data_IF_175002724667
#
_entry.id   IF_175002724667
#
_cell.length_a   1.000
_cell.length_b   1.000
_cell.length_c   1.000
_cell.angle_alpha   90.00
_cell.angle_beta   90.00
_cell.angle_gamma   90.00
#
_symmetry.space_group_name_H-M   'P 1'
#
loop_
_entity.id
_entity.type
_entity.pdbx_description
1 polymer ?
#
# COMPACT_ATOMS: atom_id res chain seq x y z
N UNK A 1 -4.89 -13.98 12.75
CA UNK A 1 -4.28 -13.08 11.51
C UNK A 1 -3.05 -13.44 10.99
N UNK A 2 -3.16 -13.85 9.55
CA UNK A 2 -1.63 -14.95 8.92
C UNK A 2 -0.61 -13.76 9.06
N UNK A 3 0.46 -14.23 9.62
CA UNK A 3 1.87 -13.19 9.05
C UNK A 3 2.43 -13.25 7.53
N UNK A 4 3.25 -12.02 7.74
CA UNK A 4 3.09 -12.22 6.23
C UNK A 4 4.46 -13.19 5.77
N UNK A 5 4.96 -13.72 6.62
CA UNK A 5 5.84 -14.93 6.09
C UNK A 5 4.97 -15.84 6.20
N UNK A 6 3.75 -16.03 6.54
CA UNK A 6 2.67 -17.46 6.26
C UNK A 6 1.91 -16.93 5.20
N UNK A 7 2.31 -15.94 4.79
CA UNK A 7 1.69 -15.71 3.29
C UNK A 7 2.53 -15.78 2.05
N UNK A 8 4.17 -15.68 1.97
CA UNK A 8 4.80 -15.61 1.19
C UNK A 8 5.23 -17.70 1.05
N UNK A 9 4.93 -18.06 2.23
CA UNK A 9 5.03 -19.92 2.23
C UNK A 9 3.92 -20.27 1.75
N UNK A 10 2.80 -19.47 1.45
CA UNK A 10 1.59 -19.88 0.50
C UNK A 10 1.45 -20.16 -0.67
N UNK A 11 2.02 -18.74 -1.06
CA UNK A 11 2.20 -18.20 -2.53
C UNK A 11 3.43 -18.67 -2.88
N UNK A 12 4.18 -19.31 -1.96
CA UNK A 12 5.29 -20.00 -2.91
C UNK A 12 5.00 -21.47 -2.72
N UNK A 13 3.88 -21.85 -1.88
CA UNK A 13 3.33 -23.57 -2.42
C UNK A 13 2.43 -23.48 -3.68
N UNK A 14 1.89 -22.78 -3.92
CA UNK A 14 0.99 -22.32 -4.83
C UNK A 14 1.62 -22.07 -6.71
N UNK A 15 2.85 -20.97 -6.30
CA UNK A 15 3.32 -21.59 -7.81
C UNK A 15 3.65 -22.74 -8.13
N UNK A 16 4.40 -23.35 -7.20
CA UNK A 16 5.02 -24.68 -7.26
C UNK A 16 4.09 -25.91 -7.70
N UNK A 17 2.87 -25.51 -6.82
CA UNK A 17 1.72 -26.42 -7.32
C UNK A 17 1.00 -25.87 -9.01
N UNK A 18 1.21 -25.14 -9.21
CA UNK A 18 0.73 -24.32 -10.55
C UNK A 18 1.54 -24.13 -11.55
N UNK A 19 2.70 -24.37 -11.27
CA UNK A 19 3.84 -24.84 -12.57
C UNK A 19 3.65 -26.51 -12.60
N UNK A 20 3.93 -27.01 -11.95
CA UNK A 20 3.69 -28.37 -11.94
C UNK A 20 2.50 -29.22 -12.57
N UNK A 21 1.27 -28.37 -12.35
CA UNK A 21 -0.16 -28.55 -13.15
C UNK A 21 0.00 -28.21 -14.72
N UNK A 22 0.97 -26.62 -14.87
CA UNK A 22 0.81 -26.56 -16.05
C UNK A 22 2.21 -27.40 -17.24
N UNK A 23 3.05 -27.66 -16.49
CA UNK A 23 4.07 -28.70 -17.28
C UNK A 23 3.57 -30.33 -16.93
N UNK A 24 2.43 -30.52 -16.94
CA UNK A 24 2.05 -31.60 -16.68
C UNK A 24 2.97 -32.68 -15.61
N UNK A 25 2.99 -32.25 -14.82
CA UNK A 25 4.02 -33.14 -14.15
C UNK A 25 3.72 -33.62 -12.82
N UNK A 26 3.07 -34.54 -13.37
CA UNK A 26 2.28 -35.62 -12.46
C UNK A 26 1.54 -36.80 -13.16
N UNK A 27 1.22 -38.18 -12.31
CA UNK A 27 1.03 -39.23 -12.77
C UNK A 27 -1.00 -39.18 -12.98
N UNK A 28 -1.42 -40.18 -13.05
CA UNK A 28 -2.89 -40.24 -13.50
C UNK A 28 -3.68 -40.19 -12.42
N UNK A 29 -2.82 -41.08 -11.35
CA UNK A 29 -3.52 -41.16 -9.95
C UNK A 29 -3.50 -39.62 -9.32
N UNK A 30 -2.68 -38.65 -9.18
CA UNK A 30 -2.10 -37.68 -8.94
C UNK A 30 -2.89 -36.51 -9.18
N UNK A 31 -3.28 -36.38 -11.15
CA UNK A 31 -4.39 -35.39 -11.12
C UNK A 31 -5.20 -35.26 -10.38
N UNK A 32 -6.26 -35.46 -10.12
CA UNK A 32 -7.32 -35.27 -9.36
C UNK A 32 -7.19 -35.15 -7.95
N UNK A 33 -5.72 -35.10 -7.36
CA UNK A 33 -5.68 -34.75 -5.84
C UNK A 33 -4.74 -33.53 -6.11
N UNK A 34 -3.99 -33.45 -7.68
CA UNK A 34 -3.57 -31.86 -7.56
C UNK A 34 -4.52 -31.04 -8.17
N UNK A 35 -5.60 -31.20 -8.87
CA UNK A 35 -6.19 -30.31 -9.30
C UNK A 35 -7.68 -29.69 -8.05
N UNK A 36 -7.52 -30.97 -7.17
CA UNK A 36 -8.31 -30.16 -5.63
C UNK A 36 -7.67 -29.07 -5.20
N UNK A 37 -6.46 -29.76 -4.84
CA UNK A 37 -5.74 -28.99 -3.61
C UNK A 37 -5.09 -27.47 -4.19
N UNK A 38 -4.96 -27.02 -5.90
CA UNK A 38 -4.67 -26.07 -6.40
C UNK A 38 -6.61 -25.40 -6.62
N UNK A 39 -7.82 -25.91 -6.44
CA UNK A 39 -9.21 -25.13 -6.42
C UNK A 39 -9.13 -25.03 -4.66
N UNK A 40 -8.64 -25.66 -4.06
CA UNK A 40 -8.65 -25.63 -2.56
C UNK A 40 -7.86 -23.85 -2.01
N UNK A 41 -6.94 -23.66 -3.10
CA UNK A 41 -5.66 -22.24 -2.92
C UNK A 41 -5.56 -21.34 -3.74
N UNK A 42 -6.92 -21.48 -4.71
CA UNK A 42 -6.89 -20.61 -6.12
C UNK A 42 -7.69 -19.26 -5.27
N UNK A 43 -9.17 -19.64 -4.36
CA UNK A 43 -9.63 -18.05 -3.79
C UNK A 43 -8.47 -17.98 -2.70
N UNK A 44 -7.68 -17.95 -2.05
CA UNK A 44 -6.95 -17.59 -1.12
C UNK A 44 -5.37 -16.58 -1.76
N UNK A 45 -4.93 -17.00 -2.39
CA UNK A 45 -3.91 -16.80 -3.67
C UNK A 45 -4.44 -15.35 -4.44
N UNK A 46 -5.59 -15.87 -4.52
CA UNK A 46 -6.43 -14.22 -5.67
C UNK A 46 -6.61 -13.06 -4.62
N UNK A 47 -7.02 -13.08 -3.25
CA UNK A 47 -7.24 -12.66 -2.43
C UNK A 47 -5.67 -11.96 -1.73
N UNK A 48 -4.70 -12.56 -2.10
CA UNK A 48 -3.54 -12.45 -1.45
C UNK A 48 -3.12 -11.01 -2.42
N UNK A 49 -3.16 -12.05 -3.70
CA UNK A 49 -2.45 -10.74 -5.03
C UNK A 49 -3.19 -9.85 -5.14
N UNK A 50 -4.34 -9.88 -5.07
CA UNK A 50 -5.46 -8.24 -5.45
C UNK A 50 -5.27 -7.38 -3.96
N UNK A 51 -5.00 -8.03 -2.61
CA UNK A 51 -4.84 -7.30 -1.72
C UNK A 51 -3.40 -6.93 -1.52
N UNK A 52 -2.26 -7.44 -2.58
CA UNK A 52 -1.25 -6.72 -2.88
C UNK A 52 -1.00 -5.84 -3.73
N UNK A 53 -2.21 -5.91 -4.88
CA UNK A 53 -2.28 -4.33 -6.01
C UNK A 53 -1.38 -5.58 -7.34
N UNK A 54 -1.56 -6.60 -7.24
CA UNK A 54 -0.65 -7.08 -8.49
C UNK A 54 -1.57 -7.83 -9.13
N UNK A 55 -3.12 -7.81 -8.78
CA UNK A 55 -3.53 -8.96 -10.03
C UNK A 55 -3.92 -8.06 -11.12
N UNK A 56 -3.83 -8.62 -12.34
CA UNK A 56 -4.04 -8.11 -13.69
C UNK A 56 -5.27 -8.40 -14.22
N UNK A 57 -6.00 -8.26 -14.95
CA UNK A 57 -7.33 -8.52 -15.78
C UNK A 57 -6.36 -8.97 -17.65
N UNK A 58 -7.18 -9.69 -17.98
CA UNK A 58 -6.55 -9.93 -19.11
C UNK A 58 -7.72 -10.14 -20.23
N UNK A 59 -7.37 -9.67 -21.38
CA UNK A 59 -8.24 -9.51 -23.38
C UNK A 59 -7.31 -10.22 -23.88
N UNK A 60 -8.18 -11.67 -24.22
CA UNK A 60 -7.80 -12.47 -25.34
C UNK A 60 -8.72 -12.29 -26.48
N UNK A 61 -8.05 -12.38 -27.79
CA UNK A 61 -9.06 -12.51 -29.04
C UNK A 61 -8.78 -13.13 -29.84
N UNK A 62 -9.85 -13.81 -30.69
CA UNK A 62 -9.33 -15.28 -31.56
C UNK A 62 -8.15 -14.54 -32.67
N UNK A 63 -7.64 -15.46 -33.06
CA UNK A 63 -6.70 -15.29 -34.53
C UNK A 63 -7.45 -15.00 -35.12
N UNK A 64 -6.19 -13.81 -36.10
CA UNK A 64 -7.67 -12.77 -37.07
C UNK A 64 -8.03 -13.96 -38.35
N UNK A 65 -7.94 -15.19 -38.43
CA UNK A 65 -8.27 -15.67 -39.38
C UNK A 65 -9.41 -16.76 -39.16
N UNK A 66 -10.18 -16.90 -37.82
CA UNK A 66 -11.01 -17.72 -37.73
C UNK A 66 -12.20 -17.03 -37.19
N UNK A 67 -12.27 -16.07 -36.47
CA UNK A 67 -13.20 -15.19 -36.34
C UNK A 67 -14.01 -15.72 -34.75
N UNK A 68 -14.36 -14.94 -33.93
CA UNK A 68 -14.19 -15.54 -32.87
C UNK A 68 -14.73 -14.09 -31.80
N UNK A 69 -14.96 -15.00 -31.07
CA UNK A 69 -15.68 -14.42 -29.38
C UNK A 69 -14.41 -13.54 -28.58
N UNK A 70 -14.11 -12.47 -28.65
CA UNK A 70 -12.97 -11.76 -28.11
C UNK A 70 -13.45 -11.93 -26.43
N UNK A 71 -12.93 -12.24 -25.37
CA UNK A 71 -12.44 -12.08 -24.24
C UNK A 71 -11.92 -10.59 -23.64
N UNK A 72 -12.45 -9.74 -22.69
CA UNK A 72 -11.92 -8.58 -22.41
C UNK A 72 -11.83 -8.35 -20.76
N UNK A 73 -10.93 -7.89 -20.06
CA UNK A 73 -11.14 -7.48 -19.04
C UNK A 73 -11.71 -8.31 -18.17
N UNK A 74 -11.23 -9.77 -18.20
CA UNK A 74 -11.59 -10.85 -17.74
C UNK A 74 -10.16 -11.43 -16.82
N UNK A 75 -10.69 -12.05 -15.16
CA UNK A 75 -9.73 -12.44 -14.30
C UNK A 75 -9.65 -13.58 -14.76
N UNK A 76 -8.12 -13.75 -14.68
CA UNK A 76 -7.23 -15.04 -15.01
C UNK A 76 -7.22 -16.55 -13.97
N UNK A 77 -7.83 -16.29 -12.62
CA UNK A 77 -7.97 -16.96 -12.01
C UNK A 77 -9.30 -17.45 -12.29
N UNK A 78 -10.42 -17.24 -12.60
CA UNK A 78 -11.90 -18.09 -12.88
C UNK A 78 -11.14 -18.49 -13.94
N UNK A 79 -10.43 -18.48 -14.98
CA UNK A 79 -10.42 -19.28 -15.85
C UNK A 79 -9.20 -20.03 -15.61
N UNK A 80 -8.23 -20.79 -14.64
CA UNK A 80 -7.13 -20.70 -14.45
C UNK A 80 -6.86 -22.54 -14.79
N UNK A 81 -7.84 -23.44 -15.15
CA UNK A 81 -8.00 -24.45 -15.97
C UNK A 81 -8.31 -24.43 -17.58
N UNK A 82 -8.84 -23.63 -17.85
CA UNK A 82 -8.60 -23.37 -18.75
C UNK A 82 -8.01 -23.16 -20.13
N UNK A 83 -8.04 -23.03 -21.33
CA UNK A 83 -7.30 -22.98 -22.40
C UNK A 83 -7.81 -22.15 -23.55
N UNK A 84 -7.54 -20.96 -23.87
CA UNK A 84 -8.33 -20.11 -24.38
C UNK A 84 -7.85 -20.04 -25.88
N UNK A 85 -7.99 -20.54 -27.18
CA UNK A 85 -6.99 -20.34 -28.09
C UNK A 85 -5.74 -21.15 -27.90
N UNK A 86 -5.69 -22.13 -27.16
CA UNK A 86 -4.69 -22.69 -27.29
C UNK A 86 -3.45 -21.85 -26.41
N UNK A 87 -4.02 -21.02 -25.24
CA UNK A 87 -3.35 -19.82 -24.57
C UNK A 87 -3.58 -20.34 -23.09
N UNK A 88 -2.83 -20.85 -22.20
CA UNK A 88 -3.10 -20.74 -20.73
C UNK A 88 -2.95 -19.73 -20.13
N UNK A 89 -3.51 -19.28 -19.39
CA UNK A 89 -3.49 -18.09 -18.38
C UNK A 89 -2.52 -18.64 -16.94
N UNK A 90 -1.75 -19.88 -16.41
CA UNK A 90 -1.20 -19.95 -15.83
C UNK A 90 0.09 -19.43 -15.41
N UNK A 91 1.01 -19.37 -16.71
CA UNK A 91 2.09 -18.50 -17.00
C UNK A 91 1.95 -17.12 -16.04
N UNK A 92 0.80 -15.96 -16.52
CA UNK A 92 0.40 -14.87 -16.26
C UNK A 92 -0.13 -15.27 -14.58
N UNK A 93 -0.31 -15.73 -14.02
CA UNK A 93 -1.26 -15.96 -13.09
C UNK A 93 0.54 -16.61 -11.79
N UNK A 94 1.09 -17.18 -12.20
CA UNK A 94 2.21 -17.22 -11.55
C UNK A 94 3.31 -16.24 -11.76
N UNK A 95 3.49 -15.00 -12.94
CA UNK A 95 4.08 -14.27 -12.59
C UNK A 95 3.42 -12.93 -11.76
N UNK A 96 2.16 -12.75 -11.33
CA UNK A 96 1.93 -11.79 -10.43
C UNK A 96 2.02 -12.66 -9.15
N UNK A 97 1.63 -13.79 -8.94
CA UNK A 97 2.62 -14.53 -7.73
C UNK A 97 3.63 -14.16 -7.04
N UNK A 98 4.31 -14.33 -8.18
CA UNK A 98 5.90 -14.32 -7.87
C UNK A 98 6.07 -12.40 -7.60
N UNK A 99 5.26 -11.76 -8.45
CA UNK A 99 5.36 -9.76 -8.10
C UNK A 99 4.71 -9.88 -5.99
N UNK A 100 3.91 -10.46 -6.36
CA UNK A 100 3.14 -10.02 -5.11
C UNK A 100 4.19 -10.74 -3.95
N UNK A 101 4.64 -12.08 -3.63
CA UNK A 101 6.00 -12.42 -2.90
C UNK A 101 6.88 -11.73 -3.35
N UNK A 102 7.56 -10.84 -4.23
CA UNK A 102 8.04 -9.72 -4.22
C UNK A 102 8.00 -8.30 -3.31
N UNK A 103 6.43 -7.85 -3.29
CA UNK A 103 5.68 -7.20 -2.82
C UNK A 103 5.93 -7.31 -1.37
N UNK A 104 5.26 -8.68 -1.03
CA UNK A 104 5.54 -8.74 0.50
C UNK A 104 6.89 -8.73 1.42
N UNK A 105 8.25 -9.30 0.56
CA UNK A 105 9.45 -9.27 1.25
C UNK A 105 9.72 -7.52 1.26
N UNK A 106 8.98 -6.75 0.44
CA UNK A 106 9.54 -5.12 0.52
C UNK A 106 9.14 -4.81 1.88
N UNK A 107 7.74 -5.31 2.00
CA UNK A 107 7.13 -4.67 3.97
C UNK A 107 7.98 -5.29 4.55
N UNK A 108 8.11 -6.42 4.58
CA UNK A 108 8.99 -7.07 5.92
C UNK A 108 10.28 -6.11 5.82
N UNK A 109 10.97 -5.61 4.78
CA UNK A 109 12.48 -4.99 4.99
C UNK A 109 12.10 -3.32 5.38
N UNK A 110 11.34 -3.03 4.90
CA UNK A 110 10.39 -1.74 5.33
C UNK A 110 10.51 -1.38 6.86
N UNK A 111 9.57 -2.39 7.52
CA UNK A 111 9.49 -3.17 8.90
C UNK A 111 10.38 -2.87 9.48
N UNK A 112 11.77 -3.77 9.21
CA UNK A 112 13.36 -3.31 10.37
C UNK A 112 13.56 -2.52 9.85
N UNK A 113 13.55 -2.12 8.65
CA UNK A 113 14.37 -0.26 8.39
C UNK A 113 13.68 0.74 9.41
N UNK A 114 12.07 0.71 9.21
CA UNK A 114 11.70 1.77 10.65
C UNK A 114 11.59 1.60 11.87
N UNK A 115 12.18 0.16 12.52
CA UNK A 115 12.13 -0.11 13.77
C UNK A 115 13.96 0.20 13.82
N UNK A 116 15.33 0.27 12.85
CA UNK A 116 16.13 0.75 12.99
C UNK A 116 16.26 2.20 13.43
N UNK A 117 15.24 2.56 12.16
CA UNK A 117 15.18 4.13 12.68
C UNK A 117 14.62 4.46 13.69
N UNK A 118 13.63 4.36 14.64
CA UNK A 118 13.02 4.13 16.40
C UNK A 118 14.59 4.13 16.80
N UNK A 119 15.26 3.16 16.30
CA UNK A 119 16.37 3.08 17.58
C UNK A 119 17.51 4.03 17.50
N UNK A 120 17.48 4.30 16.66
CA UNK A 120 18.98 5.32 16.68
C UNK A 120 18.09 6.95 16.73
N UNK A 121 17.05 7.28 16.40
CA UNK A 121 16.30 8.34 16.69
C UNK A 121 15.92 8.17 18.17
N UNK A 122 16.05 7.29 19.12
CA UNK A 122 15.92 7.17 20.59
C UNK A 122 17.23 7.53 21.27
N UNK A 123 18.49 6.73 20.48
CA UNK A 123 19.63 6.79 20.97
C UNK A 123 20.30 8.12 20.76
N UNK A 124 19.58 9.27 19.71
CA UNK A 124 20.59 10.36 19.63
C UNK A 124 20.26 11.57 20.86
N UNK A 125 21.25 11.87 21.48
CA UNK A 125 21.19 12.92 22.59
C UNK A 125 20.47 13.94 22.02
N UNK A 126 19.13 14.10 22.84
CA UNK A 126 18.41 15.18 22.63
C UNK A 126 19.12 16.62 23.20
N UNK A 127 19.44 17.28 22.13
CA UNK A 127 20.08 18.87 21.99
C UNK A 127 19.66 19.44 23.64
N UNK A 128 20.32 19.48 24.41
CA UNK A 128 20.61 19.66 26.04
C UNK A 128 20.14 21.12 26.25
N UNK A 129 20.61 22.20 25.41
CA UNK A 129 19.52 23.37 25.01
C UNK A 129 19.80 23.48 24.08
N UNK A 130 17.84 23.99 24.03
CA UNK A 130 18.08 25.06 22.45
C UNK A 130 17.93 26.07 22.58
N UNK A 131 19.10 26.72 21.89
CA UNK A 131 19.57 28.07 22.61
C UNK A 131 18.99 28.79 21.37
N UNK A 132 18.10 30.17 22.05
CA UNK A 132 17.19 31.29 21.08
C UNK A 132 18.22 31.48 19.61
N UNK A 133 18.93 31.16 19.71
CA UNK A 133 19.61 31.23 18.14
C UNK A 133 19.62 29.78 17.66
N UNK A 134 19.63 28.80 17.74
CA UNK A 134 19.35 27.65 17.29
C UNK A 134 18.33 27.69 16.67
N UNK A 135 16.97 28.21 17.69
CA UNK A 135 15.85 28.37 17.04
C UNK A 135 15.19 29.22 15.40
N UNK A 136 15.92 30.51 16.02
CA UNK A 136 15.82 31.12 14.81
C UNK A 136 16.53 31.60 13.75
N UNK A 137 17.16 30.19 13.63
CA UNK A 137 18.28 29.38 12.46
C UNK A 137 17.45 28.56 11.73
N UNK A 138 16.75 27.52 12.19
CA UNK A 138 16.24 26.16 12.50
C UNK A 138 14.99 26.29 11.85
N UNK A 139 14.15 27.47 12.66
CA UNK A 139 12.43 27.78 11.77
C UNK A 139 11.83 27.80 10.78
N UNK A 140 11.51 27.79 10.41
CA UNK A 140 10.88 28.14 8.62
C UNK A 140 10.23 29.77 8.71
N UNK A 141 11.00 30.55 8.36
CA UNK A 141 10.19 31.96 8.58
C UNK A 141 8.91 32.34 8.47
N UNK A 142 8.09 31.24 7.64
CA UNK A 142 6.46 31.34 7.38
C UNK A 142 5.69 30.99 8.94
N UNK A 143 7.02 30.23 10.20
CA UNK A 143 6.11 30.30 11.42
C UNK A 143 6.69 31.75 12.34
N UNK A 144 7.34 32.52 12.22
CA UNK A 144 7.86 33.45 12.23
C UNK A 144 6.66 34.56 11.61
N UNK A 145 6.51 34.89 11.18
CA UNK A 145 5.42 35.52 10.57
C UNK A 145 4.29 35.70 10.82
N UNK A 146 3.61 34.23 11.24
CA UNK A 146 2.11 33.58 11.84
C UNK A 146 2.60 33.99 13.36
N UNK A 147 3.85 33.98 14.31
CA UNK A 147 3.79 34.19 15.49
C UNK A 147 3.47 35.69 15.26
N UNK A 148 4.21 36.50 14.63
CA UNK A 148 4.08 38.46 15.01
C UNK A 148 2.88 38.26 14.38
N UNK A 149 2.28 37.69 12.99
CA UNK A 149 1.05 38.38 12.54
C UNK A 149 -0.64 37.89 14.47
N UNK A 150 0.02 37.00 14.90
CA UNK A 150 -0.85 36.97 16.09
C UNK A 150 -0.69 37.72 17.12
N UNK A 151 0.39 37.72 17.31
CA UNK A 151 1.54 39.15 18.22
C UNK A 151 0.31 40.41 18.40
N UNK A 152 0.39 40.92 16.53
CA UNK A 152 -0.13 41.80 16.34
C UNK A 152 -1.88 42.22 15.98
N UNK A 153 -2.14 40.79 16.18
CA UNK A 153 -3.52 40.91 16.37
C UNK A 153 -4.21 41.19 17.47
N UNK A 154 -3.32 40.25 18.73
CA UNK A 154 -3.67 40.52 19.99
C UNK A 154 -3.76 41.86 20.45
N UNK A 155 -2.56 42.50 19.90
CA UNK A 155 -2.21 43.79 20.06
C UNK A 155 -3.43 45.22 19.99
N UNK A 156 -3.78 44.85 18.59
CA UNK A 156 -4.79 45.69 17.79
C UNK A 156 -6.27 45.39 18.40
N UNK A 157 -6.41 43.88 18.89
CA UNK A 157 -7.75 43.64 19.35
C UNK A 157 -7.74 44.21 21.17
N UNK A 158 -6.60 44.45 22.02
CA UNK A 158 -6.58 44.92 22.90
C UNK A 158 -6.64 46.31 23.00
N UNK A 159 -6.08 47.47 21.83
CA UNK A 159 -6.37 48.83 21.84
C UNK A 159 -7.87 48.96 21.43
N UNK A 160 -8.03 48.20 20.75
CA UNK A 160 -9.53 48.62 20.12
C UNK A 160 -10.82 48.28 21.50
N UNK A 161 -10.23 46.95 22.36
CA UNK A 161 -11.20 46.95 23.40
C UNK A 161 -10.88 48.15 25.03
N UNK A 162 -9.73 48.26 24.83
CA UNK A 162 -9.57 49.53 25.85
C UNK A 162 -10.17 51.19 25.21
N UNK A 163 -10.10 51.32 24.14
CA UNK A 163 -10.67 52.70 23.52
C UNK A 163 -12.29 52.32 23.23
N UNK A 164 -12.72 51.31 23.27
CA UNK A 164 -14.44 50.71 23.23
C UNK A 164 -14.87 50.66 24.68
N UNK A 165 -14.27 50.11 25.60
CA UNK A 165 -14.77 50.13 27.07
C UNK A 165 -14.33 51.44 28.12
N UNK A 166 -13.47 51.98 27.57
CA UNK A 166 -13.43 53.49 28.61
C UNK A 166 -14.40 54.50 28.38
N UNK A 167 -14.42 54.66 26.78
CA UNK A 167 -14.66 56.10 26.24
C UNK A 167 -16.31 56.27 26.54
N UNK A 168 -16.92 54.58 26.70
CA UNK A 168 -18.63 54.20 26.61
C UNK A 168 -18.76 54.44 28.64
N UNK A 169 -17.57 54.04 29.30
CA UNK A 169 -18.12 54.26 30.73
C UNK A 169 -17.79 55.47 31.11
N UNK A 170 -16.68 56.72 30.34
CA UNK A 170 -16.42 57.67 30.92
C UNK A 170 -17.73 59.26 30.39
N UNK A 171 -17.79 58.35 29.14
CA UNK A 171 -19.31 59.60 28.54
C UNK A 171 -20.73 59.18 28.70
N UNK A 172 -21.26 58.16 29.25
CA UNK A 172 -22.27 57.78 30.15
C UNK A 172 -23.38 58.02 28.92
N UNK A 173 -22.99 57.78 28.23
CA UNK A 173 -24.09 57.21 26.51
C UNK A 173 -24.74 55.93 26.92
N UNK A 174 -25.97 55.74 27.33
CA UNK A 174 -26.77 54.70 27.08
C UNK A 174 -27.31 54.59 25.65
#
# INVERSE_FOLDING_TARGET
>A
MQTVEEKIIYLERFDAAADRWFEGKYEHEEKEALRKTLNEMLPIARTLIQGAGCLKLISCGPPPAIGGMAISNANPFDMFFENYYGISFIPKIRDMTQQTIGVLHSHIEESKVNTKFKKIALELPVPEKVTLIWIAHNVPMKLWFMAAGILAATFVLGVKASTFGFIREIFGLS
#
